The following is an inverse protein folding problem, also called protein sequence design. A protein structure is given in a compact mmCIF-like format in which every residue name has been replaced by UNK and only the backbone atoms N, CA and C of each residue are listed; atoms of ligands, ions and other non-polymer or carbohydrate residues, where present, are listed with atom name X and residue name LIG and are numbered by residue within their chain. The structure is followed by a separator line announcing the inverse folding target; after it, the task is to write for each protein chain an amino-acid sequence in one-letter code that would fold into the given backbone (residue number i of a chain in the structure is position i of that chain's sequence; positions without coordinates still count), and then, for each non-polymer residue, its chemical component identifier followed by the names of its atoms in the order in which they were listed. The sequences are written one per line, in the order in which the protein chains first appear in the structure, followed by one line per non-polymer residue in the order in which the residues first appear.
data_IF_813897227947
#
_entry.id   IF_813897227947
#
_cell.length_a   1.000
_cell.length_b   1.000
_cell.length_c   1.000
_cell.angle_alpha   90.00
_cell.angle_beta   90.00
_cell.angle_gamma   90.00
#
_symmetry.space_group_name_H-M   'P 1'
#
loop_
_entity.id
_entity.type
_entity.pdbx_description
1 polymer ?
#
# COMPACT_ATOMS: atom_id res chain seq x y z
N UNK A 1 -20.72 16.83 17.47
CA UNK A 1 -20.58 16.99 18.86
C UNK A 1 -18.82 17.13 19.26
N UNK A 2 -18.41 18.33 19.72
CA UNK A 2 -16.70 18.95 19.27
C UNK A 2 -15.91 17.18 20.80
N UNK A 3 -14.76 17.98 19.96
CA UNK A 3 -13.66 17.24 20.19
C UNK A 3 -12.84 16.63 20.10
N UNK A 4 -12.27 16.67 18.58
CA UNK A 4 -10.83 15.68 18.22
C UNK A 4 -9.94 17.32 18.51
N UNK A 5 -8.61 16.76 19.12
CA UNK A 5 -8.22 18.28 19.03
C UNK A 5 -7.46 18.03 17.99
N UNK A 6 -7.23 19.21 16.96
CA UNK A 6 -6.29 19.15 15.98
C UNK A 6 -4.88 18.74 16.15
N UNK A 7 -4.27 17.79 15.85
CA UNK A 7 -3.23 17.32 15.25
C UNK A 7 -2.75 17.85 14.23
N UNK A 8 -2.06 18.86 14.39
CA UNK A 8 -1.01 19.39 13.21
C UNK A 8 -0.89 20.41 12.16
N UNK A 9 -2.49 20.87 12.28
CA UNK A 9 -2.85 21.72 11.43
C UNK A 9 -3.14 21.38 9.60
N UNK A 10 -2.96 20.30 9.78
CA UNK A 10 -3.23 19.90 7.77
C UNK A 10 -5.18 19.34 8.04
N UNK A 11 -5.60 19.99 7.22
CA UNK A 11 -7.42 19.79 6.63
C UNK A 11 -7.56 18.31 7.20
N UNK A 12 -8.12 17.81 7.74
CA UNK A 12 -8.91 16.26 7.49
C UNK A 12 -10.10 16.61 6.63
N UNK A 13 -9.80 15.93 5.23
CA UNK A 13 -10.38 15.42 4.19
C UNK A 13 -11.34 14.17 4.73
N UNK A 14 -12.66 14.97 5.19
CA UNK A 14 -13.45 13.82 5.80
C UNK A 14 -14.41 13.58 4.47
N UNK A 15 -13.54 12.66 3.57
CA UNK A 15 -14.11 11.56 3.55
C UNK A 15 -15.78 11.62 3.50
N UNK A 16 -16.71 12.09 2.99
CA UNK A 16 -18.19 11.45 3.17
C UNK A 16 -18.27 10.33 2.12
N UNK A 17 -17.87 8.97 2.67
CA UNK A 17 -18.64 8.07 2.07
C UNK A 17 -19.89 7.99 1.77
N UNK A 18 -20.50 8.57 0.79
CA UNK A 18 -21.26 8.02 0.03
C UNK A 18 -21.88 6.99 0.03
N UNK A 19 -22.48 5.95 0.27
CA UNK A 19 -22.86 4.74 0.01
C UNK A 19 -23.25 5.19 -1.31
N UNK A 20 -22.52 3.99 -2.55
CA UNK A 20 -23.08 4.46 -4.29
C UNK A 20 -24.47 4.37 -3.26
N UNK A 21 -25.63 4.75 -3.66
CA UNK A 21 -26.56 5.22 -4.08
C UNK A 21 -27.17 4.57 -4.98
N UNK A 22 -28.08 2.80 -4.36
CA UNK A 22 -28.36 2.31 -5.55
C UNK A 22 -29.41 3.09 -6.61
N UNK A 23 -28.64 3.84 -7.24
CA UNK A 23 -29.09 4.66 -8.49
C UNK A 23 -28.35 3.14 -9.93
N UNK A 24 -29.42 2.80 -10.34
CA UNK A 24 -29.38 2.10 -11.46
C UNK A 24 -28.08 3.13 -12.50
N UNK A 25 -27.06 3.03 -12.23
CA UNK A 25 -26.07 3.59 -13.10
C UNK A 25 -25.53 2.34 -13.71
N UNK A 26 -26.53 1.79 -15.09
CA UNK A 26 -25.44 0.98 -15.77
C UNK A 26 -24.01 1.75 -16.21
N UNK A 27 -23.25 1.86 -15.46
CA UNK A 27 -21.79 2.60 -15.32
C UNK A 27 -21.03 1.73 -16.28
N UNK A 28 -21.23 1.81 -17.52
CA UNK A 28 -20.17 1.09 -18.74
C UNK A 28 -19.10 1.09 -18.47
N UNK A 29 -17.66 0.47 -17.47
CA UNK A 29 -16.65 0.11 -17.24
C UNK A 29 -15.82 1.07 -18.64
N UNK A 30 -14.98 1.91 -18.58
CA UNK A 30 -14.45 2.05 -19.95
C UNK A 30 -14.04 0.72 -20.67
N UNK A 31 -13.93 0.95 -21.65
CA UNK A 31 -13.02 0.19 -22.47
C UNK A 31 -11.73 -0.14 -22.86
N UNK A 32 -11.15 -0.24 -21.42
CA UNK A 32 -9.67 -0.24 -21.50
C UNK A 32 -8.97 -1.09 -20.12
N UNK A 33 -7.71 -1.08 -19.99
CA UNK A 33 -7.93 -1.40 -18.79
C UNK A 33 -7.40 -0.49 -17.65
N UNK A 34 -7.97 -1.18 -16.47
CA UNK A 34 -8.46 -0.39 -15.49
C UNK A 34 -6.98 -1.08 -14.02
N UNK A 35 -6.41 0.38 -13.80
CA UNK A 35 -5.17 -0.68 -12.90
C UNK A 35 -5.46 0.32 -11.64
N UNK A 36 -5.77 -0.64 -10.19
CA UNK A 36 -5.50 0.03 -9.25
C UNK A 36 -4.11 0.09 -8.55
N UNK A 37 -3.67 1.55 -8.36
CA UNK A 37 -2.42 1.96 -7.98
C UNK A 37 -2.53 2.39 -6.64
N UNK A 38 -3.56 1.85 -5.48
CA UNK A 38 -2.98 2.24 -4.36
C UNK A 38 -3.77 0.74 -3.26
N UNK A 39 -3.68 0.13 -3.48
CA UNK A 39 -3.78 -0.96 -2.87
C UNK A 39 -2.79 -1.51 -1.57
N UNK A 40 -3.71 -1.93 -0.33
CA UNK A 40 -3.14 -2.69 0.80
C UNK A 40 -2.99 -3.86 0.94
N UNK A 41 -2.85 -5.31 1.33
CA UNK A 41 -2.91 -6.47 1.45
C UNK A 41 -1.86 -6.66 2.35
N UNK A 42 -2.35 -7.98 3.10
CA UNK A 42 -1.29 -8.49 4.49
C UNK A 42 -1.15 -9.97 4.14
N UNK A 43 -0.55 -10.58 4.39
CA UNK A 43 -0.60 -12.50 5.01
C UNK A 43 -1.51 -12.41 5.81
N UNK A 44 -2.27 -13.32 5.39
CA UNK A 44 -3.65 -13.58 5.92
C UNK A 44 -3.74 -13.83 7.65
N UNK A 45 -2.83 -14.49 8.22
CA UNK A 45 -2.75 -14.68 9.67
C UNK A 45 -2.75 -13.24 9.99
N UNK A 46 -1.90 -11.86 9.56
CA UNK A 46 -2.00 -10.78 10.07
C UNK A 46 -3.22 -9.82 9.44
N UNK A 47 -3.52 -10.02 8.44
CA UNK A 47 -4.81 -9.06 8.13
C UNK A 47 -5.58 -8.76 9.09
N UNK A 48 -6.65 -9.89 9.43
CA UNK A 48 -7.67 -9.30 10.78
C UNK A 48 -6.99 -8.11 11.56
N UNK A 49 -5.35 -7.99 11.86
CA UNK A 49 -5.57 -6.95 13.06
C UNK A 49 -5.20 -5.64 12.43
N UNK A 50 -4.86 -6.01 11.05
CA UNK A 50 -4.68 -4.72 10.17
C UNK A 50 -5.75 -3.90 10.06
N UNK A 51 -6.81 -4.61 9.73
CA UNK A 51 -8.22 -3.98 9.84
C UNK A 51 -8.39 -3.63 10.80
N UNK A 52 -8.48 -4.16 12.17
CA UNK A 52 -8.86 -3.70 13.31
C UNK A 52 -7.97 -2.16 13.66
N UNK A 53 -6.91 -2.04 13.32
CA UNK A 53 -6.09 -0.91 13.36
C UNK A 53 -6.14 0.12 12.53
N UNK A 54 -6.44 -0.03 11.38
CA UNK A 54 -7.41 1.26 10.34
C UNK A 54 -8.48 1.76 11.28
N UNK A 55 -9.08 0.76 11.31
CA UNK A 55 -10.50 1.29 11.78
C UNK A 55 -10.54 1.49 12.81
N UNK A 56 -9.70 1.46 14.05
CA UNK A 56 -9.22 2.03 15.46
C UNK A 56 -8.62 3.72 15.39
N UNK A 57 -7.84 3.44 14.53
CA UNK A 57 -6.95 4.76 14.18
C UNK A 57 -7.11 5.97 13.30
N UNK A 58 -7.97 5.10 11.79
CA UNK A 58 -8.11 6.02 10.96
C UNK A 58 -9.62 6.22 10.93
N UNK A 59 -10.78 5.03 11.54
CA UNK A 59 -12.30 5.46 11.19
C UNK A 59 -12.56 4.67 9.96
N UNK A 60 -11.60 3.84 9.63
CA UNK A 60 -11.70 3.55 8.11
C UNK A 60 -12.30 1.74 8.18
N UNK A 61 -12.95 1.34 7.02
CA UNK A 61 -13.57 0.80 7.03
C UNK A 61 -13.33 -0.01 5.88
N UNK A 62 -12.61 -1.23 6.25
CA UNK A 62 -12.03 -1.84 5.05
C UNK A 62 -13.34 -2.63 4.19
N UNK A 63 -13.46 -2.72 2.71
CA UNK A 63 -14.68 -3.59 2.17
C UNK A 63 -14.21 -4.85 1.56
N UNK A 64 -12.77 -5.42 2.47
CA UNK A 64 -12.04 -6.60 1.88
C UNK A 64 -11.58 -7.25 2.86
N UNK A 65 -10.97 -8.68 3.12
CA UNK A 65 -10.37 -9.17 4.07
C UNK A 65 -9.58 -8.54 5.02
N UNK A 66 -8.62 -7.89 3.62
CA UNK A 66 -6.95 -7.59 3.94
C UNK A 66 -5.78 -8.30 3.41
N UNK A 67 -6.38 -9.16 2.90
CA UNK A 67 -5.90 -10.18 1.71
C UNK A 67 -5.93 -10.03 0.52
N UNK A 68 -4.58 -10.73 -0.15
CA UNK A 68 -4.68 -10.59 -1.75
C UNK A 68 -5.70 -11.58 -2.32
N UNK A 69 -6.83 -12.16 -2.08
CA UNK A 69 -7.50 -13.23 -2.24
C UNK A 69 -8.52 -12.32 -2.39
N UNK A 70 -8.89 -10.97 -0.79
CA UNK A 70 -9.80 -10.39 -0.62
C UNK A 70 -9.97 -9.16 -1.75
N UNK A 71 -8.42 -8.75 -2.14
CA UNK A 71 -8.06 -7.51 -3.22
C UNK A 71 -8.37 -8.83 -4.65
N UNK A 72 -8.45 -9.31 -5.53
CA UNK A 72 -8.76 -10.34 -6.00
C UNK A 72 -10.16 -10.75 -6.16
N UNK A 73 -10.72 -10.86 -5.26
CA UNK A 73 -12.24 -10.65 -5.59
C UNK A 73 -13.09 -9.57 -5.73
N UNK A 74 -12.09 -8.20 -5.12
CA UNK A 74 -13.14 -7.13 -5.07
C UNK A 74 -12.81 -6.64 -6.62
N UNK A 75 -11.20 -6.94 -7.17
CA UNK A 75 -10.92 -6.48 -8.49
C UNK A 75 -11.75 -7.19 -9.71
N UNK A 76 -12.04 -8.27 -9.31
CA UNK A 76 -13.14 -8.61 -10.24
C UNK A 76 -14.47 -8.15 -10.56
N UNK A 77 -15.38 -7.53 -9.13
CA UNK A 77 -16.53 -7.07 -8.75
C UNK A 77 -16.11 -5.57 -8.92
N UNK A 78 -15.62 -5.28 -9.38
CA UNK A 78 -15.19 -3.95 -9.98
C UNK A 78 -14.78 -3.73 -11.32
N UNK A 79 -14.30 -4.70 -12.24
CA UNK A 79 -13.84 -4.78 -13.56
C UNK A 79 -12.11 -4.29 -13.17
N UNK A 80 -11.83 -4.22 -12.06
CA UNK A 80 -10.19 -3.52 -12.23
C UNK A 80 -9.04 -4.41 -13.00
N UNK A 81 -8.15 -4.43 -13.69
CA UNK A 81 -7.37 -5.31 -14.44
C UNK A 81 -6.19 -5.37 -13.78
N UNK A 82 -5.38 -5.03 -12.67
CA UNK A 82 -4.50 -4.69 -12.32
C UNK A 82 -4.44 -3.71 -10.70
N UNK A 83 -3.56 -4.96 -10.22
CA UNK A 83 -4.04 -4.04 -8.58
C UNK A 83 -2.79 -3.92 -8.08
N UNK A 84 -2.09 -2.89 -8.30
CA UNK A 84 -0.27 -2.31 -7.41
C UNK A 84 -1.03 -2.38 -6.17
N UNK A 85 0.00 -3.93 -4.94
CA UNK A 85 0.51 -4.42 -3.89
C UNK A 85 1.36 -2.92 -3.04
N UNK A 86 0.78 -2.22 -2.12
CA UNK A 86 1.90 -1.22 -1.47
C UNK A 86 1.94 -1.44 0.06
N UNK A 87 3.14 -2.25 0.54
CA UNK A 87 3.11 -2.41 2.03
C UNK A 87 3.54 -1.71 2.52
N UNK A 88 3.44 -1.37 4.23
CA UNK A 88 3.85 -0.46 4.65
C UNK A 88 4.06 -0.52 6.00
N UNK A 89 5.76 -1.34 5.50
CA UNK A 89 6.57 -1.62 7.17
C UNK A 89 6.62 -0.68 7.93
N UNK A 90 6.52 -0.45 9.43
CA UNK A 90 6.82 0.58 10.33
C UNK A 90 8.17 0.41 11.06
N UNK A 91 9.14 -0.69 10.82
CA UNK A 91 9.69 -0.92 11.25
C UNK A 91 11.10 -2.17 10.83
N UNK A 92 12.23 -2.05 10.86
CA UNK A 92 12.90 -2.79 10.21
C UNK A 92 13.03 -4.37 10.05
N UNK A 93 12.18 -5.07 11.40
CA UNK A 93 12.01 -6.10 11.20
C UNK A 93 11.39 -6.56 10.41
N UNK A 94 10.08 -5.88 10.20
CA UNK A 94 8.71 -6.02 9.13
C UNK A 94 9.16 -6.16 7.65
N UNK A 95 10.12 -5.14 7.39
CA UNK A 95 10.74 -5.19 5.67
C UNK A 95 11.36 -6.28 4.88
N UNK A 96 12.18 -7.39 5.31
CA UNK A 96 11.65 -8.49 4.80
C UNK A 96 10.87 -9.43 5.05
N UNK A 97 9.70 -9.37 5.75
CA UNK A 97 8.75 -10.03 6.01
C UNK A 97 8.16 -9.57 4.90
N UNK A 98 7.70 -8.63 4.37
CA UNK A 98 6.75 -7.86 3.75
C UNK A 98 7.21 -8.28 2.13
N UNK A 99 8.59 -8.22 2.10
CA UNK A 99 9.39 -8.23 0.64
C UNK A 99 9.39 -9.95 0.25
N UNK A 100 9.74 -10.51 1.37
CA UNK A 100 9.81 -11.99 0.69
C UNK A 100 8.47 -12.69 0.20
N UNK A 101 7.45 -12.28 1.52
CA UNK A 101 6.00 -12.68 0.92
C UNK A 101 5.88 -11.93 -0.54
N UNK A 102 5.85 -10.67 -0.45
CA UNK A 102 4.98 -10.35 -2.27
C UNK A 102 5.91 -10.75 -3.27
N UNK A 103 7.54 -11.39 -3.37
CA UNK A 103 8.35 -11.72 -4.25
C UNK A 103 7.66 -13.12 -4.70
N UNK A 104 6.99 -13.77 -4.21
CA UNK A 104 5.91 -14.75 -4.80
C UNK A 104 4.82 -14.36 -5.80
N UNK A 105 4.82 -13.17 -6.03
CA UNK A 105 3.87 -12.47 -6.67
C UNK A 105 4.34 -11.69 -7.62
N UNK A 106 5.70 -10.97 -7.81
CA UNK A 106 6.54 -10.56 -8.82
C UNK A 106 5.81 -10.99 -10.25
N UNK A 107 5.65 -12.30 -10.94
CA UNK A 107 5.20 -12.86 -11.93
C UNK A 107 3.65 -13.18 -12.15
N UNK A 108 2.98 -12.57 -10.81
CA UNK A 108 1.54 -12.94 -11.25
C UNK A 108 0.92 -11.29 -11.77
N UNK A 109 -0.14 -12.24 -12.84
CA UNK A 109 -0.88 -11.38 -13.85
C UNK A 109 -1.73 -10.30 -13.19
N UNK A 110 -1.87 -10.43 -12.37
CA UNK A 110 -2.88 -9.84 -11.62
C UNK A 110 -2.35 -8.56 -10.52
N UNK A 111 -1.50 -9.25 -9.99
CA UNK A 111 -0.96 -8.29 -8.92
C UNK A 111 0.18 -7.28 -9.39
N UNK A 112 0.73 -6.32 -8.58
CA UNK A 112 1.93 -5.89 -9.28
C UNK A 112 2.13 -5.44 -8.07
N UNK A 113 3.31 -6.45 -7.25
CA UNK A 113 3.98 -5.78 -6.04
C UNK A 113 4.94 -4.98 -5.98
N UNK A 114 4.69 -3.90 -5.09
CA UNK A 114 6.04 -2.99 -4.51
C UNK A 114 6.39 -3.43 -3.67
N UNK A 115 7.94 -3.36 -3.35
CA UNK A 115 8.60 -3.67 -2.23
C UNK A 115 8.69 -2.14 -1.20
N UNK A 116 9.27 -2.57 -0.07
CA UNK A 116 9.44 -0.95 0.89
C UNK A 116 10.63 -1.54 1.55
N UNK A 117 11.06 -0.45 2.07
CA UNK A 117 12.53 -0.15 3.18
C UNK A 117 11.61 0.51 3.82
N UNK A 118 12.75 0.99 5.30
CA UNK A 118 12.51 2.16 6.52
C UNK A 118 14.04 2.43 6.85
N UNK A 119 14.25 3.70 6.68
CA UNK A 119 15.33 4.73 6.24
C UNK A 119 16.31 3.73 7.42
N UNK A 120 15.69 3.11 8.99
CA UNK A 120 16.73 3.16 9.83
C UNK A 120 17.19 1.47 10.09
N UNK A 121 16.81 0.93 8.74
CA UNK A 121 17.24 -0.20 8.36
C UNK A 121 18.60 -0.04 8.30
N UNK A 122 19.37 -1.13 8.59
CA UNK A 122 20.97 -1.30 8.31
C UNK A 122 21.27 -1.25 7.01
N UNK A 123 20.73 -1.55 6.20
CA UNK A 123 20.93 -1.34 4.67
C UNK A 123 20.20 -1.44 3.96
N UNK A 124 19.22 -0.19 3.77
CA UNK A 124 17.78 0.04 2.71
C UNK A 124 18.59 -0.42 0.98
N UNK A 125 20.27 0.26 1.05
CA UNK A 125 20.24 0.18 -0.31
C UNK A 125 20.61 -1.40 -0.99
N UNK A 126 21.08 -2.35 -0.23
CA UNK A 126 21.06 -3.35 -1.09
C UNK A 126 20.01 -4.35 -0.65
N UNK A 127 19.03 -4.43 0.33
CA UNK A 127 17.21 -4.75 -0.02
C UNK A 127 16.64 -3.82 -1.02
N UNK A 128 16.61 -2.62 -1.58
CA UNK A 128 16.57 -2.32 -2.69
C UNK A 128 16.54 -3.00 -4.34
N UNK A 129 18.13 -3.45 -4.47
CA UNK A 129 18.99 -3.55 -4.64
C UNK A 129 18.85 -5.01 -5.14
N UNK A 130 18.44 -6.24 -3.83
CA UNK A 130 17.51 -7.31 -4.04
C UNK A 130 16.29 -7.73 -4.27
N UNK A 131 15.55 -6.66 -4.29
CA UNK A 131 13.98 -6.36 -4.45
C UNK A 131 13.62 -6.44 -6.08
N UNK A 132 14.92 -5.65 -6.92
CA UNK A 132 15.04 -5.40 -7.81
C UNK A 132 15.16 -6.55 -8.97
N UNK A 133 16.37 -7.28 -8.68
CA UNK A 133 16.62 -8.61 -9.10
C UNK A 133 15.56 -9.52 -8.70
N UNK A 134 14.56 -9.46 -7.78
CA UNK A 134 13.41 -10.29 -7.61
C UNK A 134 12.37 -9.98 -8.40
N UNK A 135 12.34 -9.09 -9.17
CA UNK A 135 11.43 -8.51 -9.92
C UNK A 135 10.69 -7.39 -9.81
N UNK A 136 10.72 -7.13 -8.88
CA UNK A 136 9.79 -5.66 -7.99
C UNK A 136 9.65 -4.74 -9.01
N UNK A 137 8.60 -3.78 -9.73
CA UNK A 137 8.41 -2.79 -10.57
C UNK A 137 8.44 -1.60 -9.36
N UNK A 138 8.69 -1.48 -8.43
CA UNK A 138 8.65 0.21 -7.61
C UNK A 138 8.81 -0.29 -6.36
N UNK A 139 8.87 0.97 -5.62
CA UNK A 139 9.03 0.69 -4.39
C UNK A 139 8.19 1.70 -3.16
N UNK A 140 7.63 1.75 -2.46
CA UNK A 140 6.35 1.82 -1.68
C UNK A 140 7.27 2.69 0.17
N UNK A 141 6.86 3.77 0.08
CA UNK A 141 7.20 4.36 1.22
C UNK A 141 6.04 5.39 1.72
N UNK A 142 5.93 5.55 3.22
CA UNK A 142 5.71 6.28 3.84
C UNK A 142 5.39 7.21 4.96
N UNK A 143 6.03 8.13 4.73
CA UNK A 143 6.79 9.30 5.42
C UNK A 143 6.02 9.71 6.97
N UNK A 144 4.23 9.70 6.98
CA UNK A 144 3.79 9.53 8.35
C UNK A 144 4.06 8.09 9.39
N UNK A 145 3.38 6.73 8.47
CA UNK A 145 4.29 5.69 9.67
C UNK A 145 5.12 5.40 9.82
N UNK A 146 5.99 5.47 8.84
CA UNK A 146 7.39 5.26 8.97
C UNK A 146 8.55 6.44 9.75
N UNK A 147 7.71 7.68 10.35
CA UNK A 147 8.02 8.50 10.54
C UNK A 147 9.62 9.27 10.25
N UNK A 148 9.16 9.62 8.67
CA UNK A 148 10.54 10.35 8.16
C UNK A 148 9.99 11.56 7.14
N UNK A 149 10.66 12.64 7.08
CA UNK A 149 10.52 13.62 6.28
C UNK A 149 11.48 13.52 5.08
N UNK A 150 10.91 13.69 3.78
CA UNK A 150 11.44 13.22 2.41
C UNK A 150 12.82 13.74 2.04
N UNK A 151 12.46 15.20 2.65
CA UNK A 151 14.20 15.73 2.57
C UNK A 151 14.73 15.50 3.82
N UNK A 152 14.60 14.87 4.70
CA UNK A 152 16.17 13.98 5.09
C UNK A 152 17.03 13.39 4.57
N UNK A 153 18.11 14.00 4.74
CA UNK A 153 19.46 13.49 4.30
C UNK A 153 19.58 11.30 4.26
N UNK A 154 18.93 11.28 5.45
CA UNK A 154 19.39 9.94 5.17
C UNK A 154 18.68 9.19 4.23
N UNK A 155 17.69 9.57 3.68
CA UNK A 155 16.59 9.23 2.61
C UNK A 155 17.66 9.34 1.07
N UNK A 156 18.60 9.99 1.00
CA UNK A 156 18.79 10.59 -0.49
C UNK A 156 19.39 9.28 -1.16
N UNK A 157 20.03 8.13 -0.22
CA UNK A 157 20.50 6.89 -0.62
C UNK A 157 19.54 6.34 -1.29
N UNK A 158 18.33 5.67 -0.52
CA UNK A 158 17.31 5.28 -0.75
C UNK A 158 16.90 5.51 -2.13
N UNK A 159 16.77 7.13 -2.17
CA UNK A 159 16.24 7.65 -3.56
C UNK A 159 17.04 7.32 -4.90
N UNK A 160 18.22 7.27 -4.57
CA UNK A 160 19.32 7.31 -5.76
C UNK A 160 19.87 6.07 -5.92
N UNK A 161 19.30 5.02 -5.20
CA UNK A 161 19.07 3.50 -5.17
C UNK A 161 17.99 2.71 -6.00
N UNK A 162 16.71 3.69 -5.56
CA UNK A 162 15.91 3.33 -6.44
C UNK A 162 15.81 4.07 -7.92
N UNK A 163 16.38 4.90 -8.09
CA UNK A 163 16.78 5.48 -10.26
C UNK A 163 17.79 4.52 -10.21
N UNK A 164 18.52 3.93 -10.04
CA UNK A 164 19.78 2.97 -10.52
C UNK A 164 19.20 2.42 -10.62
N UNK A 165 18.20 1.14 -10.26
CA UNK A 165 17.60 -0.08 -10.69
C UNK A 165 15.94 0.31 -11.81
N UNK A 166 15.89 1.74 -12.02
CA UNK A 166 14.88 1.96 -13.28
C UNK A 166 15.11 1.71 -15.03
#
# INVERSE_FOLDING_TARGET
DADHPEANGWPIWHFRHTRPTEGSGSGVLPDCPIVDVHTHAWVDSFAPRMRAYFGDNFGATAFNPGTLDGVRERKRELGVTKSVILPVPTNPRQVPQFNDWLQNYTDDPDIVPFMSVVRDMDDPVAEIHRCAKLGFKGMKLHPVNQHFKMSDPKMFPIYEAAIEEN
#
